data_IF_443636840990
#
_entry.id   IF_443636840990
#
_cell.length_a   1.000
_cell.length_b   1.000
_cell.length_c   1.000
_cell.angle_alpha   90.00
_cell.angle_beta   90.00
_cell.angle_gamma   90.00
#
_symmetry.space_group_name_H-M   'P 1'
#
loop_
_entity.id
_entity.type
_entity.pdbx_description
1 polymer ?
#
# COMPACT_ATOMS: atom_id res chain seq x y z
N UNK A 1 -6.47 5.13 46.49
CA UNK A 1 -6.44 4.32 45.30
C UNK A 1 -7.55 3.28 45.18
N UNK A 2 -8.21 3.20 46.26
CA UNK A 2 -9.37 2.55 46.15
C UNK A 2 -10.78 2.87 45.41
N UNK A 3 -10.48 4.22 45.44
CA UNK A 3 -11.17 5.38 44.66
C UNK A 3 -11.11 5.82 43.06
N UNK A 4 -10.02 5.69 42.78
CA UNK A 4 -9.25 5.47 41.74
C UNK A 4 -9.55 4.51 40.83
N UNK A 5 -9.09 3.06 41.25
CA UNK A 5 -9.84 1.85 40.24
C UNK A 5 -11.20 2.10 40.51
N UNK A 6 -12.37 2.29 41.22
CA UNK A 6 -13.36 2.27 41.04
C UNK A 6 -14.14 3.05 39.62
N UNK A 7 -13.32 4.12 39.22
CA UNK A 7 -13.77 5.48 38.17
C UNK A 7 -13.20 4.52 36.92
N UNK A 8 -12.01 4.22 37.23
CA UNK A 8 -11.24 3.11 35.83
C UNK A 8 -12.25 2.50 35.27
N UNK A 9 -12.81 1.29 36.22
CA UNK A 9 -13.46 0.38 36.37
C UNK A 9 -14.87 0.95 35.73
N UNK A 10 -15.65 1.37 36.07
CA UNK A 10 -17.16 2.03 35.78
C UNK A 10 -16.93 2.93 34.07
N UNK A 11 -15.78 3.67 33.85
CA UNK A 11 -15.71 4.17 32.93
C UNK A 11 -14.81 2.66 31.32
N UNK A 12 -14.48 1.79 31.92
CA UNK A 12 -14.17 0.65 31.25
C UNK A 12 -15.70 -0.26 30.70
N UNK A 13 -16.64 0.00 32.33
CA UNK A 13 -17.45 -1.11 31.68
C UNK A 13 -18.40 -0.18 31.04
N UNK A 14 -18.64 0.66 31.02
CA UNK A 14 -19.49 1.98 30.27
C UNK A 14 -19.02 2.03 28.72
N UNK A 15 -17.74 1.98 28.68
CA UNK A 15 -17.30 2.06 27.17
C UNK A 15 -17.67 0.50 26.37
N UNK A 16 -17.30 -0.72 27.03
CA UNK A 16 -17.86 -1.62 26.63
C UNK A 16 -19.15 -1.87 25.89
N UNK A 17 -20.33 -1.58 27.07
CA UNK A 17 -21.34 -1.13 27.03
C UNK A 17 -21.84 -0.56 25.35
N UNK A 18 -21.14 0.58 24.89
CA UNK A 18 -21.20 1.15 23.95
C UNK A 18 -21.12 0.40 23.08
N UNK A 19 -19.72 0.02 22.86
CA UNK A 19 -19.39 -0.88 21.57
C UNK A 19 -20.11 -1.63 21.49
N UNK A 20 -20.45 -2.91 22.30
CA UNK A 20 -21.52 -3.57 21.73
C UNK A 20 -22.68 -3.19 21.33
N UNK A 21 -23.06 -1.89 21.64
CA UNK A 21 -24.49 -1.21 20.89
C UNK A 21 -24.53 -0.92 19.64
N UNK A 22 -23.37 -0.49 19.35
CA UNK A 22 -23.01 -0.03 18.18
C UNK A 22 -22.50 -1.73 17.34
N UNK A 23 -22.16 -2.17 17.82
CA UNK A 23 -21.60 -3.81 16.66
C UNK A 23 -22.78 -4.62 16.73
N UNK A 24 -23.96 -4.65 17.58
CA UNK A 24 -25.39 -4.99 17.92
C UNK A 24 -26.15 -4.45 16.63
N UNK A 25 -25.91 -2.96 16.60
CA UNK A 25 -26.73 -2.45 15.51
C UNK A 25 -26.38 -2.25 14.29
N UNK A 26 -25.05 -2.70 13.95
CA UNK A 26 -24.40 -3.18 12.64
C UNK A 26 -24.39 -4.53 12.37
N UNK A 27 -25.10 -5.83 13.12
CA UNK A 27 -25.27 -6.75 12.90
C UNK A 27 -26.67 -6.77 12.30
N UNK A 28 -27.72 -6.25 12.97
CA UNK A 28 -29.34 -5.91 12.95
C UNK A 28 -29.30 -5.22 11.67
N UNK A 29 -28.60 -4.28 11.00
CA UNK A 29 -28.79 -3.56 9.71
C UNK A 29 -28.19 -4.31 8.75
N UNK A 30 -27.55 -5.59 8.69
CA UNK A 30 -26.96 -6.50 8.18
C UNK A 30 -28.29 -7.42 6.94
N UNK A 31 -29.28 -7.75 8.54
CA UNK A 31 -30.29 -8.24 8.35
C UNK A 31 -31.36 -7.73 7.74
N UNK A 32 -31.36 -6.13 7.30
CA UNK A 32 -32.67 -5.26 7.43
C UNK A 32 -33.31 -5.21 5.15
N UNK A 33 -33.83 -4.44 5.24
CA UNK A 33 -34.32 -3.84 3.83
C UNK A 33 -33.01 -2.75 3.38
N UNK A 34 -33.15 -3.03 1.94
CA UNK A 34 -31.52 -3.11 1.20
C UNK A 34 -30.99 -1.66 1.47
N UNK A 35 -31.64 -0.29 0.85
CA UNK A 35 -30.89 0.89 1.06
C UNK A 35 -30.87 1.64 2.26
N UNK A 36 -31.81 1.55 2.91
CA UNK A 36 -31.52 2.18 4.76
C UNK A 36 -30.89 1.35 5.51
N UNK A 37 -30.82 0.03 5.69
CA UNK A 37 -30.00 -1.02 6.16
C UNK A 37 -28.34 -0.64 5.89
N UNK A 38 -28.45 -0.17 4.21
CA UNK A 38 -26.56 0.23 4.32
C UNK A 38 -26.19 1.36 4.31
N UNK A 39 -27.40 2.05 4.87
CA UNK A 39 -26.73 3.08 4.87
C UNK A 39 -26.28 3.35 6.71
N UNK A 40 -26.89 2.79 7.38
CA UNK A 40 -27.23 2.02 8.85
C UNK A 40 -25.93 1.69 8.99
N UNK A 41 -25.65 0.73 8.11
CA UNK A 41 -24.53 0.05 8.75
C UNK A 41 -22.85 0.63 8.18
N UNK A 42 -22.92 1.95 7.51
CA UNK A 42 -22.14 2.56 7.32
C UNK A 42 -21.79 3.30 8.51
N UNK A 43 -22.75 4.23 8.88
CA UNK A 43 -22.90 4.94 9.75
C UNK A 43 -22.04 4.04 11.18
N UNK A 44 -23.09 2.91 11.42
CA UNK A 44 -22.06 2.01 12.55
C UNK A 44 -20.89 1.96 12.37
N UNK A 45 -20.47 1.78 10.58
CA UNK A 45 -18.80 1.69 10.95
C UNK A 45 -18.02 2.51 11.13
N UNK A 46 -18.64 4.06 10.72
CA UNK A 46 -18.09 5.33 11.15
C UNK A 46 -17.91 5.54 12.59
N UNK A 47 -19.43 5.44 13.56
CA UNK A 47 -19.63 5.14 14.40
C UNK A 47 -18.19 4.65 15.34
N UNK A 48 -18.28 3.21 15.37
CA UNK A 48 -17.21 2.23 15.80
C UNK A 48 -15.68 2.77 15.16
N UNK A 49 -15.34 3.10 13.98
CA UNK A 49 -14.12 3.42 14.03
C UNK A 49 -13.23 5.00 14.92
N UNK A 50 -14.43 5.79 15.13
CA UNK A 50 -14.14 7.02 15.66
C UNK A 50 -14.60 6.52 17.40
N UNK A 51 -14.97 5.86 17.75
CA UNK A 51 -15.04 5.27 19.13
C UNK A 51 -13.53 4.89 19.75
N UNK A 52 -13.01 4.07 18.51
CA UNK A 52 -12.52 3.62 18.57
C UNK A 52 -10.75 4.49 18.90
N UNK A 53 -10.37 4.64 17.89
CA UNK A 53 -10.05 6.15 17.78
C UNK A 53 -9.41 6.75 18.66
N UNK A 54 -11.02 7.53 19.45
CA UNK A 54 -10.99 8.46 20.47
C UNK A 54 -10.60 7.73 22.11
N UNK A 55 -10.59 6.10 21.93
CA UNK A 55 -9.58 5.28 23.09
C UNK A 55 -8.46 4.23 22.49
N UNK A 56 -7.73 4.82 21.83
CA UNK A 56 -6.49 4.02 20.91
C UNK A 56 -5.77 4.18 22.54
N UNK A 57 -5.67 5.24 23.47
CA UNK A 57 -4.72 5.21 24.51
C UNK A 57 -5.20 4.56 25.82
N UNK A 58 -6.37 3.86 25.63
CA UNK A 58 -7.21 3.19 27.11
C UNK A 58 -6.53 1.91 27.22
N UNK A 59 -5.92 1.51 28.20
CA UNK A 59 -5.83 0.18 28.98
C UNK A 59 -6.65 -1.02 28.57
N UNK A 60 -7.37 -0.61 28.35
CA UNK A 60 -8.55 -1.73 26.97
C UNK A 60 -9.14 -1.61 26.13
N UNK A 61 -7.95 -1.27 25.30
CA UNK A 61 -7.95 -1.21 23.52
C UNK A 61 -8.44 -2.37 22.94
N UNK A 62 -7.20 -3.50 23.28
CA UNK A 62 -6.62 -4.75 23.46
C UNK A 62 -8.48 -5.28 23.44
N UNK A 63 -8.95 -4.99 24.82
CA UNK A 63 -10.64 -5.72 24.77
C UNK A 63 -11.36 -5.27 23.77
N UNK A 64 -11.48 -3.95 23.78
CA UNK A 64 -12.10 -3.19 22.84
C UNK A 64 -11.63 -3.95 21.52
N UNK A 65 -10.61 -4.03 21.02
CA UNK A 65 -10.50 -4.68 19.56
C UNK A 65 -10.40 -6.29 19.55
N UNK A 66 -10.44 -7.05 20.45
CA UNK A 66 -11.06 -8.47 20.72
C UNK A 66 -12.82 -8.25 20.67
N UNK A 67 -13.68 -7.21 20.98
CA UNK A 67 -14.75 -7.29 20.95
C UNK A 67 -15.42 -6.94 19.62
N UNK A 68 -14.22 -6.01 18.69
CA UNK A 68 -15.06 -5.73 17.71
C UNK A 68 -14.39 -6.43 16.39
N UNK A 69 -13.34 -7.52 16.46
CA UNK A 69 -13.27 -8.17 15.14
C UNK A 69 -12.87 -9.69 15.89
N UNK A 70 -13.58 -10.00 16.63
CA UNK A 70 -13.57 -11.71 17.05
C UNK A 70 -14.86 -11.41 18.35
N UNK A 71 -15.44 -10.47 18.35
CA UNK A 71 -16.95 -11.02 19.33
C UNK A 71 -17.95 -11.34 18.37
N UNK A 72 -18.98 -11.68 19.15
CA UNK A 72 -20.12 -12.39 18.46
C UNK A 72 -21.17 -11.43 17.82
N UNK A 73 -20.73 -10.22 17.41
CA UNK A 73 -21.10 -9.22 16.26
C UNK A 73 -19.91 -8.37 15.57
N UNK A 74 -19.02 -9.74 16.07
CA UNK A 74 -17.95 -8.51 14.65
C UNK A 74 -18.07 -8.35 13.81
N UNK A 75 -16.86 -6.74 13.31
CA UNK A 75 -17.11 -6.31 11.88
C UNK A 75 -17.10 -6.63 10.85
N UNK A 76 -15.59 -7.58 10.48
CA UNK A 76 -15.43 -8.41 9.69
C UNK A 76 -16.65 -9.44 9.20
N UNK A 77 -17.21 -10.09 10.18
CA UNK A 77 -18.26 -11.40 9.44
C UNK A 77 -19.51 -10.27 9.48
N UNK A 78 -20.02 -9.25 9.76
CA UNK A 78 -21.24 -8.64 9.66
C UNK A 78 -20.95 -8.06 8.27
N UNK A 79 -19.74 -7.48 7.66
CA UNK A 79 -19.34 -6.90 6.68
C UNK A 79 -19.10 -7.91 5.36
N UNK A 80 -18.74 -9.36 5.79
CA UNK A 80 -19.10 -10.42 4.99
C UNK A 80 -19.86 -10.41 4.09
N UNK A 81 -21.07 -9.60 4.25
CA UNK A 81 -22.39 -10.48 3.21
C UNK A 81 -21.77 -9.89 1.85
N UNK A 82 -22.57 -10.84 0.66
CA UNK A 82 -22.49 -10.62 -0.51
C UNK A 82 -23.02 -9.79 -1.54
N UNK A 83 -23.65 -8.48 -0.46
CA UNK A 83 -24.49 -7.69 -1.01
C UNK A 83 -24.18 -6.43 -1.42
N UNK A 84 -24.84 -5.64 -2.66
CA UNK A 84 -23.79 -4.98 -3.41
C UNK A 84 -24.10 -3.49 -2.61
N UNK A 85 -25.27 -3.82 -2.05
CA UNK A 85 -25.93 -2.31 -1.43
C UNK A 85 -24.93 -1.63 -0.38
N UNK A 86 -24.22 -2.62 0.12
CA UNK A 86 -23.37 -2.69 1.58
C UNK A 86 -21.53 -2.01 1.21
N UNK A 87 -21.42 -1.49 -0.48
CA UNK A 87 -20.38 -1.59 -0.75
C UNK A 87 -19.65 -0.70 0.08
N UNK A 88 -20.52 0.69 0.11
CA UNK A 88 -20.05 1.99 0.63
C UNK A 88 -19.53 1.60 2.30
N UNK A 89 -20.43 0.56 3.16
CA UNK A 89 -19.75 0.49 4.24
C UNK A 89 -18.77 -0.53 4.44
N UNK A 90 -18.33 -1.30 3.44
CA UNK A 90 -17.08 -2.08 3.77
C UNK A 90 -16.46 -0.88 2.79
N UNK A 91 -16.22 0.12 1.87
CA UNK A 91 -15.42 0.56 1.91
C UNK A 91 -14.96 1.47 3.01
N UNK A 92 -15.88 2.21 3.61
CA UNK A 92 -15.36 2.45 4.74
C UNK A 92 -15.06 1.65 5.74
N UNK A 93 -14.59 0.80 6.23
CA UNK A 93 -14.65 -0.28 7.25
C UNK A 93 -13.06 -0.86 6.75
N UNK A 94 -12.70 -0.54 5.40
CA UNK A 94 -11.56 -0.97 5.07
C UNK A 94 -10.22 0.04 5.24
N UNK A 95 -11.40 1.63 4.36
CA UNK A 95 -10.47 2.82 4.92
C UNK A 95 -10.26 2.90 6.18
N UNK A 96 -11.23 2.78 7.49
CA UNK A 96 -10.27 2.90 8.77
C UNK A 96 -9.96 2.28 9.38
N UNK A 97 -10.19 0.90 9.05
CA UNK A 97 -9.34 -0.48 9.30
C UNK A 97 -8.00 0.28 8.72
N UNK A 98 -7.48 0.16 7.61
CA UNK A 98 -5.75 1.08 7.08
C UNK A 98 -5.62 2.19 7.82
N UNK A 99 -6.35 3.37 8.14
CA UNK A 99 -5.83 4.78 9.04
C UNK A 99 -5.59 3.96 10.47
N UNK A 100 -6.10 3.56 11.12
CA UNK A 100 -6.09 3.05 12.51
C UNK A 100 -4.51 2.04 12.35
N UNK A 101 -4.35 0.92 11.44
CA UNK A 101 -3.47 -0.01 11.30
C UNK A 101 -1.99 0.88 11.41
N UNK A 102 -2.17 1.31 10.27
CA UNK A 102 -0.89 2.29 9.59
C UNK A 102 -0.67 3.45 11.01
N UNK A 103 -1.43 3.74 12.01
CA UNK A 103 -0.63 4.46 13.12
C UNK A 103 -0.50 3.28 14.39
N UNK A 104 -1.16 2.67 14.88
CA UNK A 104 -0.61 1.80 15.89
C UNK A 104 -0.63 0.09 15.33
N UNK A 105 -0.16 -0.03 14.59
CA UNK A 105 0.26 -1.00 13.63
C UNK A 105 0.46 -2.67 15.09
N UNK A 106 1.16 -2.08 15.93
CA UNK A 106 1.62 -3.22 17.00
C UNK A 106 0.08 -3.67 17.70
N UNK A 107 -0.39 -2.87 18.00
CA UNK A 107 -1.84 -3.26 18.63
C UNK A 107 -2.95 -4.43 18.27
N UNK A 108 -2.45 -4.04 16.74
CA UNK A 108 -3.10 -4.59 15.80
C UNK A 108 -2.63 -5.80 15.08
N UNK A 109 -1.85 -5.90 15.74
CA UNK A 109 -0.67 -7.31 15.07
C UNK A 109 -1.09 -8.68 15.61
N UNK A 110 -2.37 -9.01 16.42
CA UNK A 110 -3.11 -10.14 16.24
C UNK A 110 -3.74 -10.17 15.82
N UNK A 111 -4.53 -9.47 15.01
CA UNK A 111 -5.92 -9.27 14.19
C UNK A 111 -5.74 -9.58 12.77
N UNK A 112 -3.69 -9.32 12.56
CA UNK A 112 -3.58 -9.34 10.83
C UNK A 112 -4.21 -9.90 10.30
N UNK A 113 -4.16 -11.32 10.49
CA UNK A 113 -4.92 -12.59 9.68
C UNK A 113 -6.28 -12.74 9.23
N UNK A 114 -6.57 -12.39 10.49
CA UNK A 114 -8.47 -11.67 10.74
C UNK A 114 -8.60 -11.03 9.18
N UNK A 115 -7.85 -9.47 9.49
CA UNK A 115 -8.21 -8.69 8.31
C UNK A 115 -7.53 -9.11 7.02
N UNK A 116 -6.25 -9.85 7.05
CA UNK A 116 -6.03 -10.04 5.71
C UNK A 116 -7.33 -10.83 4.92
N UNK A 117 -7.66 -12.12 6.01
CA UNK A 117 -9.39 -12.83 4.92
C UNK A 117 -10.08 -11.95 4.66
N UNK A 118 -10.59 -11.11 5.75
CA UNK A 118 -11.36 -10.16 5.39
C UNK A 118 -11.66 -9.07 3.89
N UNK A 119 -10.22 -8.80 3.83
CA UNK A 119 -9.51 -7.88 2.55
C UNK A 119 -9.57 -9.18 1.25
N UNK A 120 -9.16 -10.62 1.55
CA UNK A 120 -9.12 -11.40 0.46
C UNK A 120 -10.45 -11.68 0.06
N UNK A 121 -11.68 -11.71 1.14
CA UNK A 121 -13.24 -12.08 0.97
C UNK A 121 -13.58 -10.50 0.17
N UNK A 122 -13.68 -9.81 0.16
CA UNK A 122 -14.10 -8.83 0.25
C UNK A 122 -13.85 -8.03 -1.17
N UNK A 123 -11.98 -8.56 -1.34
CA UNK A 123 -11.96 -8.42 -2.99
C UNK A 123 -12.43 -9.44 -3.91
N UNK A 124 -12.69 -10.77 -3.34
CA UNK A 124 -13.15 -11.69 -4.26
C UNK A 124 -15.08 -11.22 -4.23
N UNK A 125 -15.47 -10.39 -4.31
CA UNK A 125 -17.02 -10.31 -4.28
C UNK A 125 -17.33 -8.25 -4.60
N UNK A 126 -16.21 -7.81 -4.43
CA UNK A 126 -16.74 -6.61 -5.15
C UNK A 126 -16.31 -5.27 -6.14
N UNK A 127 -17.05 -4.15 -6.21
CA UNK A 127 -16.63 -3.14 -6.92
C UNK A 127 -15.51 -2.61 -7.57
N UNK A 128 -14.94 -1.87 -8.18
CA UNK A 128 -13.81 -0.82 -8.21
C UNK A 128 -13.25 -0.32 -7.34
N UNK A 129 -14.44 0.15 -6.64
CA UNK A 129 -14.03 0.88 -4.93
C UNK A 129 -13.64 0.61 -4.12
N UNK A 130 -13.63 -0.84 -4.15
CA UNK A 130 -13.13 -1.78 -2.75
C UNK A 130 -12.04 -2.48 -2.78
N UNK A 131 -11.96 -2.88 -4.49
CA UNK A 131 -10.65 -3.92 -4.71
C UNK A 131 -9.66 -2.80 -4.25
N UNK A 132 -9.25 -1.49 -4.60
CA UNK A 132 -8.14 -1.18 -4.24
C UNK A 132 -7.84 -0.53 -2.99
N UNK A 133 -8.84 -0.39 -2.43
CA UNK A 133 -9.00 -0.22 -0.36
C UNK A 133 -7.93 -1.46 0.57
N UNK A 134 -8.77 -2.77 -0.16
CA UNK A 134 -8.17 -4.22 0.10
C UNK A 134 -6.81 -4.67 -0.20
N UNK A 135 -6.38 -3.96 -1.75
CA UNK A 135 -5.09 -4.27 -2.00
C UNK A 135 -4.16 -3.32 -0.81
N UNK A 136 -4.15 -2.13 -0.87
CA UNK A 136 -3.67 -0.93 0.09
C UNK A 136 -3.78 -1.64 2.08
N UNK A 137 -5.04 -2.04 2.25
CA UNK A 137 -4.50 -2.79 3.33
C UNK A 137 -3.75 -4.19 3.67
N UNK A 138 -3.99 -5.09 2.60
CA UNK A 138 -2.95 -6.19 2.09
C UNK A 138 -1.39 -5.75 2.08
N UNK A 139 -1.16 -4.73 1.59
CA UNK A 139 0.15 -3.92 1.22
C UNK A 139 0.76 -3.78 2.83
N UNK A 140 0.07 -3.15 3.47
CA UNK A 140 0.21 -2.51 5.04
C UNK A 140 0.66 -3.83 5.61
N UNK A 141 -0.26 -4.86 5.48
CA UNK A 141 0.01 -6.27 6.39
C UNK A 141 1.35 -6.72 5.96
N UNK A 142 1.53 -6.80 4.76
CA UNK A 142 2.80 -7.47 3.92
C UNK A 142 3.93 -6.81 4.54
N UNK A 143 3.88 -5.48 4.50
CA UNK A 143 4.81 -4.95 5.26
C UNK A 143 5.29 -4.82 6.46
N UNK A 144 4.21 -4.81 7.16
CA UNK A 144 4.40 -5.12 8.41
C UNK A 144 4.27 -6.41 9.26
N UNK A 145 4.22 -7.58 8.14
CA UNK A 145 4.32 -8.79 9.00
C UNK A 145 5.74 -9.71 8.61
N UNK A 146 6.34 -9.28 7.67
CA UNK A 146 7.81 -10.09 7.37
C UNK A 146 8.54 -10.41 8.37
N UNK A 147 8.01 -11.05 9.33
CA UNK A 147 8.07 -12.35 10.59
C UNK A 147 8.31 -13.51 10.05
N UNK A 148 9.08 -14.69 10.11
CA UNK A 148 8.64 -16.05 9.98
C UNK A 148 7.67 -16.37 10.69
N UNK A 149 7.37 -16.08 11.64
CA UNK A 149 6.30 -17.06 12.29
C UNK A 149 5.13 -16.46 12.13
N UNK A 150 4.83 -15.31 11.11
CA UNK A 150 3.38 -15.11 10.81
C UNK A 150 3.21 -14.93 9.33
N UNK A 151 4.24 -15.22 8.75
CA UNK A 151 4.62 -15.82 6.89
C UNK A 151 3.62 -17.17 6.43
N UNK A 152 3.58 -18.24 7.43
CA UNK A 152 2.84 -19.35 7.29
C UNK A 152 1.19 -18.90 7.11
N UNK A 153 0.66 -18.48 7.43
CA UNK A 153 -0.76 -17.79 7.74
C UNK A 153 -0.56 -16.51 7.08
N UNK A 154 0.33 -15.87 6.53
CA UNK A 154 0.16 -15.02 4.89
C UNK A 154 -0.06 -15.25 3.57
N UNK A 155 0.78 -16.96 3.67
CA UNK A 155 0.60 -17.51 2.35
C UNK A 155 0.97 -16.44 1.22
N UNK A 156 2.55 -15.51 1.52
CA UNK A 156 3.06 -14.63 0.08
C UNK A 156 3.35 -15.33 -0.99
N UNK A 157 3.27 -17.02 -1.20
CA UNK A 157 3.33 -17.51 -2.83
C UNK A 157 1.46 -17.27 -3.52
N UNK A 158 0.56 -17.97 -2.45
CA UNK A 158 -0.73 -18.18 -2.92
C UNK A 158 -1.41 -16.75 -2.96
N UNK A 159 -0.95 -15.58 -2.36
CA UNK A 159 -1.30 -14.17 -2.68
C UNK A 159 -0.59 -13.75 -4.29
N UNK A 160 0.61 -13.85 -4.63
CA UNK A 160 1.35 -13.48 -5.42
C UNK A 160 1.01 -14.59 -6.84
N UNK A 161 0.64 -15.81 -6.77
CA UNK A 161 -0.46 -16.02 -8.04
C UNK A 161 -1.18 -15.80 -8.38
N UNK A 162 -2.30 -15.53 -7.02
CA UNK A 162 -3.38 -15.00 -7.59
C UNK A 162 -3.30 -13.68 -7.78
N UNK A 163 -3.16 -12.42 -7.48
CA UNK A 163 -2.39 -11.24 -7.97
C UNK A 163 -2.36 -11.01 -8.75
N UNK A 164 -1.05 -11.69 -9.01
CA UNK A 164 -0.41 -12.22 -10.49
C UNK A 164 -1.29 -11.64 -11.71
N UNK A 165 -2.06 -13.15 -11.31
CA UNK A 165 -3.23 -13.85 -12.74
C UNK A 165 -3.83 -12.20 -12.83
N UNK A 166 -4.65 -11.88 -11.74
CA UNK A 166 -5.22 -10.21 -11.74
C UNK A 166 -4.25 -9.57 -12.57
N UNK A 167 -3.60 -9.16 -12.20
CA UNK A 167 -2.52 -8.45 -13.10
C UNK A 167 -2.57 -8.20 -14.67
N UNK A 168 -2.26 -9.80 -14.90
CA UNK A 168 -2.62 -10.52 -16.57
C UNK A 168 -3.51 -9.42 -16.97
N UNK A 169 -5.22 -9.94 -16.60
CA UNK A 169 -6.47 -9.44 -16.69
C UNK A 169 -6.33 -7.67 -17.22
N UNK A 170 -4.94 -7.46 -17.29
CA UNK A 170 -5.24 -5.96 -17.09
C UNK A 170 -6.51 -5.07 -16.34
N UNK A 171 -6.21 -4.72 -14.91
CA UNK A 171 -7.24 -4.19 -14.37
C UNK A 171 -7.58 -2.53 -14.39
N UNK A 172 -8.82 -2.08 -14.35
CA UNK A 172 -8.88 -0.68 -14.14
C UNK A 172 -7.99 0.01 -13.66
N UNK A 173 -6.77 1.51 -13.91
CA UNK A 173 -6.20 1.95 -13.71
C UNK A 173 -5.81 2.31 -11.70
N UNK A 174 -6.78 2.71 -11.51
CA UNK A 174 -6.73 2.10 -9.65
C UNK A 174 -6.29 1.07 -9.28
N UNK A 175 -7.19 0.13 -9.25
CA UNK A 175 -7.06 -1.14 -9.26
C UNK A 175 -5.81 -1.54 -9.55
N UNK A 176 -5.37 -1.32 -10.82
CA UNK A 176 -3.69 -1.68 -11.12
C UNK A 176 -2.61 -1.08 -10.27
N UNK A 177 -2.99 0.25 -9.85
CA UNK A 177 -2.42 0.98 -8.61
C UNK A 177 -1.42 0.20 -7.66
N UNK A 178 -2.88 -0.53 -6.91
CA UNK A 178 -2.60 -0.87 -6.10
C UNK A 178 -2.30 -1.94 -6.19
N UNK A 179 -2.83 -2.85 -6.93
CA UNK A 179 -2.42 -3.94 -7.40
C UNK A 179 -0.59 -4.19 -7.57
N UNK A 180 -0.05 -3.28 -8.86
CA UNK A 180 1.21 -3.60 -8.84
C UNK A 180 2.20 -3.07 -7.53
N UNK A 181 1.87 -1.96 -6.29
CA UNK A 181 1.89 -1.48 -4.95
C UNK A 181 1.99 -3.29 -4.68
N UNK A 182 1.39 -4.15 -4.24
CA UNK A 182 0.82 -4.98 -3.44
C UNK A 182 2.14 -6.35 -3.99
N UNK A 183 2.02 -6.43 -5.55
CA UNK A 183 2.75 -7.48 -5.66
C UNK A 183 4.49 -7.05 -5.46
N UNK A 184 5.05 -5.93 -5.64
CA UNK A 184 6.12 -5.27 -5.14
C UNK A 184 6.50 -5.54 -4.12
N UNK A 185 5.27 -5.28 -3.25
CA UNK A 185 5.80 -5.59 -1.56
C UNK A 185 5.88 -7.18 -1.11
N UNK A 186 5.42 -7.70 -1.51
CA UNK A 186 5.14 -9.44 -1.68
C UNK A 186 6.64 -9.46 -1.91
N UNK A 187 7.41 -9.24 -3.64
CA UNK A 187 8.80 -9.55 -3.81
C UNK A 187 10.09 -8.62 -3.01
N UNK A 188 9.45 -7.84 -2.30
CA UNK A 188 10.37 -6.79 -1.29
C UNK A 188 10.35 -7.46 0.30
N UNK A 189 8.94 -8.15 0.64
CA UNK A 189 9.19 -8.40 2.03
C UNK A 189 9.00 -9.97 2.15
N UNK A 190 9.33 -10.83 1.05
CA UNK A 190 9.64 -12.44 1.43
C UNK A 190 9.75 -12.53 -0.23
N UNK A 191 11.45 -12.44 -0.46
CA UNK A 191 11.83 -12.66 -1.27
C UNK A 191 12.11 -13.96 -1.11
N UNK A 192 12.96 -14.78 -0.32
CA UNK A 192 13.03 -16.41 -0.24
C UNK A 192 11.57 -16.92 -0.97
N UNK A 193 10.85 -16.98 -0.43
CA UNK A 193 9.09 -17.22 -0.70
C UNK A 193 8.82 -16.97 -2.26
N UNK A 194 8.96 -15.73 -3.04
CA UNK A 194 8.62 -15.46 -3.98
C UNK A 194 9.76 -15.53 -5.04
N UNK A 195 11.18 -16.06 -4.45
CA UNK A 195 12.19 -16.14 -5.73
C UNK A 195 11.55 -16.85 -7.06
N UNK A 196 12.36 -16.30 -8.11
CA UNK A 196 12.11 -16.33 -9.65
C UNK A 196 11.10 -15.86 -9.98
N UNK A 197 9.87 -15.34 -9.25
CA UNK A 197 8.71 -14.41 -9.69
C UNK A 197 9.13 -13.07 -10.04
N UNK A 198 10.53 -12.08 -9.68
CA UNK A 198 10.96 -10.98 -9.73
C UNK A 198 10.45 -10.40 -11.00
N UNK A 199 11.63 -11.74 -11.95
CA UNK A 199 11.70 -11.01 -13.17
C UNK A 199 10.41 -11.34 -14.29
N UNK A 200 9.78 -12.57 -13.81
CA UNK A 200 8.11 -12.28 -14.61
C UNK A 200 7.33 -11.14 -14.02
N UNK A 201 7.55 -10.63 -12.47
CA UNK A 201 6.74 -9.26 -12.67
C UNK A 201 7.50 -7.99 -13.35
N UNK A 202 8.98 -8.04 -13.15
CA UNK A 202 9.65 -6.69 -14.20
C UNK A 202 9.31 -6.63 -14.90
N UNK A 203 9.14 -7.60 -16.13
CA UNK A 203 8.86 -8.01 -17.39
C UNK A 203 7.42 -7.58 -17.43
N UNK A 204 6.71 -8.27 -17.46
CA UNK A 204 5.03 -7.70 -17.04
C UNK A 204 4.64 -6.14 -16.62
N UNK A 205 5.64 -5.65 -15.84
CA UNK A 205 5.06 -4.29 -15.65
C UNK A 205 5.76 -3.51 -16.81
N UNK A 206 6.75 -3.70 -17.33
CA UNK A 206 7.65 -2.87 -18.29
C UNK A 206 6.33 -3.21 -19.41
N UNK A 207 6.05 -3.99 -19.69
CA UNK A 207 4.93 -3.85 -21.03
C UNK A 207 3.89 -3.78 -20.76
N UNK A 208 3.58 -3.27 -19.69
CA UNK A 208 1.75 -2.33 -18.65
C UNK A 208 2.36 -1.07 -19.41
N UNK A 209 3.58 -0.56 -18.98
CA UNK A 209 4.39 0.91 -18.62
C UNK A 209 4.53 1.24 -20.14
N UNK A 210 5.51 0.29 -20.96
CA UNK A 210 5.13 0.24 -22.19
C UNK A 210 3.90 0.98 -23.52
N UNK A 211 2.99 0.21 -22.98
CA UNK A 211 1.90 -0.20 -23.45
C UNK A 211 1.12 1.51 -23.25
N UNK A 212 1.15 1.34 -21.84
CA UNK A 212 0.52 3.03 -21.67
C UNK A 212 1.32 4.38 -21.71
N UNK A 213 2.42 3.80 -21.97
CA UNK A 213 3.41 5.08 -22.60
C UNK A 213 2.53 5.44 -24.08
N UNK A 214 2.85 4.29 -24.75
CA UNK A 214 2.31 4.59 -26.24
C UNK A 214 0.53 5.25 -26.59
N UNK A 215 0.41 4.39 -25.99
CA UNK A 215 -1.53 5.08 -25.68
C UNK A 215 -1.59 6.39 -25.13
N UNK A 216 -0.41 6.91 -24.63
CA UNK A 216 -0.77 8.33 -23.12
C UNK A 216 -1.85 8.10 -22.27
N UNK A 217 -1.94 6.83 -22.27
CA UNK A 217 -3.25 7.13 -21.16
C UNK A 217 -2.70 6.57 -19.39
N UNK A 218 -3.78 6.33 -18.95
CA UNK A 218 -3.45 6.18 -17.32
C UNK A 218 -2.03 6.64 -16.55
N UNK A 219 -1.63 7.28 -16.68
CA UNK A 219 -0.29 7.76 -15.68
C UNK A 219 -0.36 7.12 -14.07
N UNK A 220 -1.99 6.97 -13.66
CA UNK A 220 -1.72 5.87 -12.26
C UNK A 220 -1.26 4.45 -12.65
N UNK A 221 -1.70 4.15 -13.35
CA UNK A 221 -1.15 2.66 -13.47
C UNK A 221 0.34 2.53 -13.33
N UNK A 222 0.51 3.36 -14.49
CA UNK A 222 2.46 3.81 -13.69
C UNK A 222 2.68 4.01 -12.72
N UNK A 223 2.25 4.47 -11.75
CA UNK A 223 2.08 4.59 -10.09
C UNK A 223 2.42 3.44 -9.61
N UNK A 224 1.32 2.74 -9.67
CA UNK A 224 2.07 1.38 -9.41
C UNK A 224 2.73 0.40 -9.58
N UNK A 225 2.98 0.38 -11.09
CA UNK A 225 3.85 -0.01 -11.58
C UNK A 225 5.59 0.30 -10.87
N UNK A 226 5.52 1.36 -11.11
CA UNK A 226 6.98 1.89 -10.88
C UNK A 226 7.57 1.29 -9.34
N UNK A 227 6.46 1.51 -8.36
CA UNK A 227 5.98 0.84 -6.77
C UNK A 227 6.68 -0.46 -6.95
N UNK A 228 6.00 -1.30 -8.18
CA UNK A 228 6.33 -2.40 -7.95
C UNK A 228 7.89 -2.77 -8.04
N UNK A 229 8.18 -1.87 -9.28
CA UNK A 229 9.61 -1.71 -9.59
C UNK A 229 10.72 -1.79 -8.31
N UNK A 230 10.32 -0.69 -7.89
CA UNK A 230 11.07 -0.30 -6.82
C UNK A 230 11.12 -1.86 -5.54
N UNK A 231 9.98 -2.42 -5.59
CA UNK A 231 9.80 -3.33 -4.64
C UNK A 231 10.63 -4.59 -4.81
N UNK A 232 11.33 -5.10 -6.15
CA UNK A 232 11.81 -5.87 -7.05
C UNK A 232 13.17 -5.48 -7.03
N UNK A 233 13.31 -3.72 -6.82
CA UNK A 233 14.54 -4.28 -6.94
C UNK A 233 15.92 -4.11 -5.66
N UNK A 234 15.07 -4.37 -4.94
CA UNK A 234 15.55 -4.49 -3.44
C UNK A 234 15.88 -5.91 -3.74
N UNK A 235 15.99 -6.99 -4.04
CA UNK A 235 15.75 -8.10 -3.79
C UNK A 235 16.54 -9.27 -5.38
N UNK A 236 15.94 -8.41 -6.72
CA UNK A 236 16.61 -9.00 -7.52
C UNK A 236 16.84 -7.68 -8.55
N UNK A 237 17.57 -7.10 -8.34
CA UNK A 237 18.47 -5.99 -9.53
C UNK A 237 19.10 -6.78 -10.44
N UNK A 238 18.93 -5.83 -11.84
CA UNK A 238 19.28 -6.38 -13.16
C UNK A 238 20.44 -6.17 -12.92
N UNK A 239 21.09 -6.88 -13.48
CA UNK A 239 22.58 -7.67 -14.02
C UNK A 239 23.35 -5.77 -14.49
N UNK A 240 24.11 -6.10 -14.35
CA UNK A 240 25.30 -4.37 -14.22
C UNK A 240 25.36 -4.67 -16.13
N UNK A 241 25.18 -5.48 -16.47
CA UNK A 241 26.01 -5.09 -18.06
C UNK A 241 24.59 -5.27 -19.23
N UNK A 242 23.21 -5.57 -18.46
CA UNK A 242 22.26 -6.21 -19.40
C UNK A 242 21.08 -5.15 -19.92
N UNK A 243 20.58 -5.63 -20.63
CA UNK A 243 19.21 -3.81 -21.21
C UNK A 243 18.72 -3.86 -20.41
N UNK A 244 18.08 -4.57 -19.58
CA UNK A 244 16.94 -4.07 -18.62
C UNK A 244 17.87 -2.88 -17.47
N UNK A 245 19.11 -2.81 -17.33
CA UNK A 245 19.49 -1.51 -16.85
C UNK A 245 19.57 -0.08 -17.57
N UNK A 246 19.51 -0.22 -18.93
CA UNK A 246 19.14 0.42 -19.79
C UNK A 246 17.98 0.88 -20.00
N UNK A 247 17.30 0.05 -19.67
CA UNK A 247 15.18 0.48 -20.38
C UNK A 247 15.06 1.44 -18.81
N UNK A 248 15.27 0.38 -17.59
CA UNK A 248 15.09 1.13 -16.28
C UNK A 248 15.80 2.76 -16.29
N UNK A 249 17.00 2.74 -16.81
CA UNK A 249 17.40 4.24 -16.95
C UNK A 249 17.07 5.29 -17.64
N UNK A 250 16.09 4.37 -18.66
CA UNK A 250 15.59 5.52 -19.73
C UNK A 250 13.98 5.17 -19.09
N UNK A 251 13.62 4.85 -18.74
CA UNK A 251 12.65 4.78 -18.15
C UNK A 251 12.42 6.20 -16.71
N UNK A 252 13.17 5.97 -15.89
CA UNK A 252 13.45 7.14 -14.49
C UNK A 252 13.74 8.38 -15.25
N UNK A 253 14.47 8.54 -16.51
CA UNK A 253 14.76 9.59 -17.58
C UNK A 253 13.39 10.03 -17.86
N UNK A 254 12.74 9.67 -18.28
CA UNK A 254 11.14 9.94 -18.62
C UNK A 254 10.45 9.79 -17.71
N UNK A 255 10.28 9.39 -16.74
CA UNK A 255 9.55 10.12 -15.38
C UNK A 255 9.87 11.23 -14.68
N UNK A 256 11.27 11.78 -14.91
CA UNK A 256 11.88 12.38 -13.90
C UNK A 256 11.97 14.14 -14.56
N UNK A 257 11.54 13.94 -16.28
CA UNK A 257 11.28 14.91 -16.87
C UNK A 257 10.44 16.23 -16.29
N UNK A 258 10.97 17.24 -15.96
CA UNK A 258 9.85 17.87 -15.41
C UNK A 258 8.50 18.53 -16.31
N UNK A 259 8.39 18.16 -17.37
CA UNK A 259 7.31 18.21 -18.01
C UNK A 259 5.87 16.97 -17.58
N UNK A 260 6.99 16.13 -16.77
CA UNK A 260 5.47 15.34 -16.20
C UNK A 260 4.65 15.79 -15.28
N UNK A 261 4.80 16.71 -14.66
CA UNK A 261 4.32 17.57 -13.78
C UNK A 261 2.82 18.17 -14.12
N UNK A 262 2.91 18.55 -15.76
CA UNK A 262 1.88 18.83 -16.19
C UNK A 262 0.62 17.95 -16.60
N UNK A 263 0.99 16.65 -16.14
CA UNK A 263 0.55 15.37 -16.88
C UNK A 263 -0.55 15.33 -15.90
N UNK A 264 -1.99 14.78 -15.56
CA UNK A 264 -3.08 14.31 -14.90
C UNK A 264 -2.20 13.17 -13.75
N UNK A 265 -1.78 13.39 -12.79
CA UNK A 265 -1.43 12.16 -11.92
C UNK A 265 0.23 11.83 -12.55
N UNK A 266 0.78 13.45 -12.82
CA UNK A 266 2.40 12.95 -13.07
C UNK A 266 3.15 13.44 -11.93
N UNK A 267 2.53 13.91 -11.06
CA UNK A 267 3.56 14.48 -9.69
C UNK A 267 3.89 12.74 -8.84
N UNK A 268 2.35 11.72 -9.19
CA UNK A 268 2.44 10.42 -8.50
C UNK A 268 3.87 9.89 -9.40
N UNK A 269 3.63 9.82 -10.55
CA UNK A 269 4.63 9.23 -12.02
C UNK A 269 6.28 9.29 -11.10
N UNK A 270 6.51 10.97 -10.95
CA UNK A 270 7.50 11.47 -10.78
C UNK A 270 8.02 10.90 -9.44
N UNK A 271 7.19 11.20 -8.21
CA UNK A 271 7.06 10.80 -6.77
C UNK A 271 7.53 9.21 -6.76
N UNK A 272 7.40 8.50 -7.33
CA UNK A 272 8.08 6.98 -7.33
C UNK A 272 9.15 6.79 -8.15
N UNK A 273 9.37 7.53 -9.54
CA UNK A 273 10.88 7.47 -9.83
C UNK A 273 11.57 7.91 -9.09
N UNK A 274 11.63 8.85 -8.24
CA UNK A 274 12.25 9.52 -7.45
C UNK A 274 12.45 8.91 -6.13
N UNK A 275 11.66 8.08 -6.03
CA UNK A 275 12.05 6.75 -4.80
C UNK A 275 12.84 5.85 -5.43
N UNK A 276 12.71 5.47 -6.94
CA UNK A 276 13.84 4.58 -7.42
C UNK A 276 15.31 5.16 -7.74
N UNK A 277 15.18 6.23 -8.00
CA UNK A 277 16.50 6.93 -7.51
C UNK A 277 17.45 7.10 -6.79
N UNK A 278 16.23 7.54 -5.33
CA UNK A 278 17.20 6.96 -3.59
C UNK A 278 16.69 6.49 -3.46
N UNK A 279 16.33 4.46 -3.88
CA UNK A 279 16.93 3.74 -3.14
C UNK A 279 18.34 3.18 -4.56
N UNK A 280 17.91 3.07 -5.27
CA UNK A 280 19.08 2.29 -6.47
C UNK A 280 19.47 3.09 -7.53
N UNK A 281 19.99 4.11 -7.75
CA UNK A 281 20.82 5.17 -7.83
C UNK A 281 22.25 4.63 -8.63
N UNK A 282 22.79 3.66 -7.48
CA UNK A 282 23.78 2.72 -7.91
C UNK A 282 23.86 1.53 -9.58
N UNK A 283 22.76 1.75 -9.40
CA UNK A 283 22.06 0.47 -10.62
C UNK A 283 22.19 0.88 -11.64
N UNK A 284 21.79 2.23 -12.10
CA UNK A 284 22.03 2.81 -13.16
C UNK A 284 23.45 3.77 -13.07
N UNK A 285 24.03 3.71 -12.67
CA UNK A 285 25.23 4.96 -11.80
C UNK A 285 25.69 5.30 -13.46
N UNK A 286 26.21 4.57 -14.29
CA UNK A 286 27.24 5.02 -15.36
C UNK A 286 25.94 6.13 -16.27
N UNK A 287 25.17 5.54 -16.71
CA UNK A 287 24.22 6.60 -17.43
C UNK A 287 23.59 7.76 -16.40
N UNK A 288 23.63 7.67 -15.26
CA UNK A 288 23.24 8.71 -14.42
C UNK A 288 24.72 9.56 -14.05
N UNK A 289 25.96 8.98 -14.35
CA UNK A 289 27.22 9.88 -14.36
C UNK A 289 26.86 10.70 -15.98
N UNK A 290 27.19 10.27 -17.23
CA UNK A 290 27.12 10.61 -18.32
C UNK A 290 25.67 11.29 -18.18
N UNK A 291 24.31 11.25 -18.25
CA UNK A 291 23.26 12.85 -18.01
C UNK A 291 23.56 13.31 -16.77
N UNK A 292 24.38 13.82 -16.05
CA UNK A 292 24.52 14.18 -14.48
C UNK A 292 23.67 15.80 -14.82
N UNK A 293 23.88 16.51 -16.02
CA UNK A 293 23.31 17.57 -16.09
C UNK A 293 21.97 17.76 -16.30
N UNK A 294 21.44 16.62 -16.77
CA UNK A 294 19.76 16.81 -17.41
C UNK A 294 19.01 16.12 -16.02
N UNK A 295 19.78 15.25 -14.72
CA UNK A 295 19.34 15.08 -13.60
C UNK A 295 19.29 16.10 -12.46
N UNK A 296 20.65 16.92 -12.38
CA UNK A 296 20.99 18.22 -11.87
C UNK A 296 19.88 19.29 -12.16
N UNK A 297 19.55 19.37 -13.07
CA UNK A 297 18.47 20.76 -13.87
C UNK A 297 16.66 19.90 -13.16
N UNK A 298 16.94 18.56 -13.87
CA UNK A 298 15.64 18.38 -13.34
C UNK A 298 15.37 18.26 -11.95
N UNK A 299 16.04 17.69 -11.30
CA UNK A 299 15.99 17.70 -9.92
C UNK A 299 15.55 18.69 -8.83
N UNK A 300 16.42 19.67 -9.47
CA UNK A 300 16.16 21.28 -8.73
C UNK A 300 14.87 21.63 -9.13
N UNK A 301 14.41 21.89 -10.63
CA UNK A 301 13.11 22.08 -10.80
C UNK A 301 12.21 21.13 -10.18
N UNK A 302 12.00 20.05 -10.02
CA UNK A 302 11.48 19.65 -9.15
C UNK A 302 11.11 19.33 -7.75
N UNK A 303 12.56 19.89 -7.09
CA UNK A 303 12.46 19.81 -5.46
C UNK A 303 11.67 21.61 -5.26
N UNK A 304 11.34 22.61 -6.26
CA UNK A 304 10.70 23.85 -6.33
C UNK A 304 9.08 23.81 -5.58
N UNK A 305 8.47 22.39 -5.79
CA UNK A 305 7.14 22.00 -5.69
C UNK A 305 7.42 21.32 -4.29
N UNK A 306 6.63 21.64 -3.72
CA UNK A 306 6.33 21.29 -1.94
C UNK A 306 6.08 20.25 -1.89
N UNK A 307 5.28 19.54 -2.36
CA UNK A 307 4.83 18.03 -2.49
C UNK A 307 6.17 16.73 -2.89
N UNK A 308 7.02 17.21 -3.74
CA UNK A 308 7.63 16.35 -4.13
C UNK A 308 9.39 17.02 -3.48
N UNK A 309 9.57 17.91 -2.60
CA UNK A 309 10.41 18.20 -1.87
C UNK A 309 11.07 17.67 -1.33
N UNK A 310 10.31 16.86 -0.48
CA UNK A 310 11.54 15.45 0.47
C UNK A 310 12.34 14.58 -0.51
N UNK A 311 11.26 14.01 -1.47
CA UNK A 311 11.69 13.08 -2.51
C UNK A 311 12.61 13.56 -3.66
N UNK A 312 12.89 14.71 -3.71
CA UNK A 312 13.76 14.95 -4.63
C UNK A 312 14.96 15.65 -4.00
N UNK A 313 14.98 15.86 -2.30
CA UNK A 313 16.11 15.77 -1.73
C UNK A 313 16.76 14.36 -1.47
N UNK A 314 16.31 13.31 -1.14
CA UNK A 314 16.75 11.94 -0.88
C UNK A 314 17.37 11.48 -2.17
N UNK A 315 16.63 11.95 -2.86
CA UNK A 315 16.92 11.71 -4.63
C UNK A 315 18.57 12.15 -5.10
N UNK A 316 18.18 13.36 -4.55
CA UNK A 316 19.45 14.68 -5.10
C UNK A 316 20.79 13.83 -4.33
N UNK A 317 20.81 13.38 -3.05
CA UNK A 317 21.74 13.26 -2.21
C UNK A 317 22.36 11.51 -2.55
N UNK A 318 21.37 10.46 -2.87
CA UNK A 318 21.82 9.86 -3.91
C UNK A 318 22.41 9.54 -4.77
N UNK A 319 22.03 11.02 -6.03
CA UNK A 319 22.27 10.74 -7.32
C UNK A 319 23.58 11.15 -7.26
N UNK A 320 23.76 12.30 -6.32
CA UNK A 320 25.17 13.07 -5.90
C UNK A 320 26.84 11.68 -5.30
N UNK A 321 25.70 11.05 -4.26
CA UNK A 321 26.89 10.06 -3.99
C UNK A 321 27.49 9.55 -5.47
N UNK A 322 26.25 8.55 -6.15
CA UNK A 322 27.06 8.00 -7.02
C UNK A 322 27.82 8.85 -8.32
N UNK A 323 27.79 10.21 -8.17
CA UNK A 323 28.44 11.04 -9.08
C UNK A 323 29.98 10.95 -8.57
N UNK A 324 30.41 11.45 -7.20
CA UNK A 324 31.20 11.68 -6.52
C UNK A 324 32.06 10.22 -6.69
N UNK A 325 31.41 8.96 -6.57
CA UNK A 325 32.16 7.56 -6.64
C UNK A 325 32.72 7.24 -8.11
N UNK A 326 31.68 7.86 -8.92
CA UNK A 326 32.48 7.74 -10.19
C UNK A 326 33.64 8.70 -10.47
N UNK A 327 33.66 9.77 -10.48
CA UNK A 327 34.43 10.95 -10.33
C UNK A 327 35.57 9.93 -9.71
N UNK A 328 36.03 10.02 -8.22
CA UNK A 328 36.74 9.56 -7.55
C UNK A 328 37.58 8.43 -8.14
N UNK A 329 37.12 7.33 -8.63
CA UNK A 329 37.04 6.39 -9.56
C UNK A 329 37.84 6.56 -10.69
N UNK A 330 37.68 7.50 -11.33
CA UNK A 330 38.08 8.32 -12.42
C UNK A 330 40.07 8.82 -12.41
N UNK A 331 39.92 9.28 -11.09
CA UNK A 331 41.09 10.09 -10.96
C UNK A 331 42.06 8.61 -10.03
N UNK A 332 41.55 7.88 -10.22
CA UNK A 332 42.45 6.74 -9.32
C UNK A 332 43.32 5.94 -10.82
N UNK A 333 42.72 6.28 -12.35
CA UNK A 333 43.58 5.50 -12.70
C UNK A 333 44.88 6.49 -13.79
#
# INVERSE_FOLDING_TARGET
>A
LLEFNAVSVASAVNMSAELKTILSDLHSSTGGNEKDASRKAKGCVIALFNFMEQNLTSSSIEIHLCDAFRGEYNILECLSIKRSEFLDAKASALESIYNLMESYFEIFRSFVIDVKNFCMLTYSQSSSRVLPLSLKLLTLIVQNCAHPEIQVDIEPITLFEKFFNELVKTPSATVMKELGRFLGALVRYYPEVVSQRGDRLYKRIIEIIQAEKKNKQHMISIVGCLSAIDGILFNYPPDHTGNQVSELYELIKWCVNSNMKERKNGKGVISEALLIIWHHAPLVGEHLFQDWLFFTLNLNELGKDRVLKYMCVNASESFMHVIAEKISSVGEK
#
